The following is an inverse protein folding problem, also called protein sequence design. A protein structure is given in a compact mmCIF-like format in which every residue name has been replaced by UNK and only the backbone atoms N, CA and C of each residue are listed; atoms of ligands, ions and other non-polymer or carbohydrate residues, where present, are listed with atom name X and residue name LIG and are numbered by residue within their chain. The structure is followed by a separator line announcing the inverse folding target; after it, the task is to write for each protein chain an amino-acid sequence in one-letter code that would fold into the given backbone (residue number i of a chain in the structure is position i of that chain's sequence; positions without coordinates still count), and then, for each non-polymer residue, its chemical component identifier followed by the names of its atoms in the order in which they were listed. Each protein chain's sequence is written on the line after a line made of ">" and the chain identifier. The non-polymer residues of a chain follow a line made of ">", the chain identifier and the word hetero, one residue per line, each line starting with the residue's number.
data_IF_605541052188
#
_entry.id   IF_605541052188
#
_cell.length_a   1.000
_cell.length_b   1.000
_cell.length_c   1.000
_cell.angle_alpha   90.00
_cell.angle_beta   90.00
_cell.angle_gamma   90.00
#
_symmetry.space_group_name_H-M   'P 1'
#
loop_
_entity.id
_entity.type
_entity.pdbx_description
1 polymer ?
#
# COMPACT_ATOMS: atom_id res chain seq x y z
N UNK A 1 -5.89 14.33 -4.62
CA UNK A 1 -5.11 14.69 -5.56
C UNK A 1 -3.53 15.39 -5.32
N UNK A 2 -3.58 16.21 -4.64
CA UNK A 2 -2.34 16.76 -3.87
C UNK A 2 -1.39 15.67 -3.51
N UNK A 3 -2.04 14.97 -2.77
CA UNK A 3 -0.90 13.85 -1.63
C UNK A 3 -0.42 13.07 -3.19
N UNK A 4 -1.09 12.23 -4.03
CA UNK A 4 -0.75 11.26 -5.14
C UNK A 4 0.59 12.09 -5.84
N UNK A 5 0.70 13.41 -6.64
CA UNK A 5 1.66 14.20 -6.86
C UNK A 5 2.81 14.14 -6.00
N UNK A 6 2.88 14.62 -4.87
CA UNK A 6 3.90 14.64 -3.53
C UNK A 6 4.35 13.54 -3.81
N UNK A 7 4.07 12.23 -3.55
CA UNK A 7 4.49 10.80 -3.46
C UNK A 7 5.15 10.56 -4.69
N UNK A 8 4.54 10.76 -5.52
CA UNK A 8 5.17 10.38 -7.28
C UNK A 8 6.85 11.67 -7.88
N UNK A 9 6.20 12.68 -6.90
CA UNK A 9 7.73 13.61 -6.87
C UNK A 9 8.72 13.14 -6.02
N UNK A 10 8.57 12.52 -5.18
CA UNK A 10 9.29 12.06 -3.86
C UNK A 10 10.08 10.60 -4.54
N UNK A 11 9.08 10.16 -4.97
CA UNK A 11 9.63 8.85 -6.04
C UNK A 11 10.76 8.98 -6.74
N UNK A 12 10.38 10.13 -7.52
CA UNK A 12 11.62 10.53 -8.67
C UNK A 12 12.88 10.89 -7.88
N UNK A 13 12.58 11.94 -6.94
CA UNK A 13 13.57 12.07 -6.41
C UNK A 13 14.77 11.67 -5.75
N UNK A 14 13.95 10.59 -4.72
CA UNK A 14 14.69 9.19 -4.45
C UNK A 14 15.18 8.12 -5.21
N UNK A 15 14.83 8.23 -6.12
CA UNK A 15 15.11 7.23 -7.79
C UNK A 15 14.28 5.95 -7.41
N UNK A 16 13.25 5.65 -6.67
CA UNK A 16 12.05 4.59 -6.18
C UNK A 16 11.96 4.16 -7.63
N UNK A 17 12.56 3.02 -8.12
CA UNK A 17 12.37 2.04 -8.52
C UNK A 17 11.60 0.66 -8.69
N UNK A 18 10.71 -0.23 -9.53
CA UNK A 18 10.79 -1.43 -9.13
C UNK A 18 10.99 -2.29 -10.48
N UNK A 19 11.63 -3.28 -9.84
CA UNK A 19 12.30 -4.34 -11.60
C UNK A 19 11.07 -5.13 -11.83
N UNK A 20 11.45 -5.70 -13.14
CA UNK A 20 10.92 -7.02 -13.52
C UNK A 20 9.99 -7.73 -12.65
N UNK A 21 11.68 -8.40 -12.33
CA UNK A 21 11.63 -9.50 -11.07
C UNK A 21 10.64 -9.33 -10.37
N UNK A 22 11.00 -8.47 -9.49
CA UNK A 22 9.72 -7.85 -8.13
C UNK A 22 8.45 -7.63 -8.93
N UNK A 23 8.16 -7.48 -9.96
CA UNK A 23 6.62 -7.26 -10.59
C UNK A 23 6.66 -8.91 -10.89
N UNK A 24 7.16 -9.76 -11.17
CA UNK A 24 7.16 -11.27 -11.68
C UNK A 24 6.53 -11.96 -9.90
N UNK A 25 7.66 -11.42 -8.98
CA UNK A 25 7.57 -12.32 -7.47
C UNK A 25 6.02 -11.64 -7.19
N UNK A 26 5.68 -10.71 -7.53
CA UNK A 26 4.65 -9.63 -7.02
C UNK A 26 3.42 -10.59 -7.44
N UNK A 27 2.96 -10.45 -8.67
CA UNK A 27 2.20 -11.25 -9.45
C UNK A 27 2.23 -12.81 -8.80
N UNK A 28 3.09 -13.63 -9.18
CA UNK A 28 3.28 -15.15 -8.07
C UNK A 28 3.10 -14.91 -6.94
N UNK A 29 2.91 -14.13 -6.31
CA UNK A 29 2.02 -13.41 -4.70
C UNK A 29 1.13 -13.68 -4.63
N UNK A 30 0.10 -13.03 -5.58
CA UNK A 30 -0.83 -13.07 -5.24
C UNK A 30 -1.90 -14.08 -6.64
N UNK A 31 -1.18 -14.67 -7.57
CA UNK A 31 -1.42 -16.00 -7.53
C UNK A 31 -1.72 -17.06 -7.18
N UNK A 32 -0.65 -17.12 -5.95
CA UNK A 32 -0.25 -18.32 -5.01
C UNK A 32 -1.83 -17.86 -3.82
N UNK A 33 -1.91 -16.15 -3.48
CA UNK A 33 -3.20 -15.80 -2.18
C UNK A 33 -4.38 -15.91 -2.78
N UNK A 34 -4.48 -16.23 -4.38
CA UNK A 34 -5.81 -16.13 -4.93
C UNK A 34 -6.12 -17.76 -5.03
N UNK A 35 -5.11 -18.40 -4.54
CA UNK A 35 -5.81 -20.47 -4.79
C UNK A 35 -6.10 -20.73 -6.19
N UNK A 36 -7.46 -20.98 -6.50
CA UNK A 36 -8.54 -21.37 -7.37
C UNK A 36 -8.00 -20.35 -8.35
N UNK A 37 -8.36 -18.89 -8.30
CA UNK A 37 -8.03 -17.76 -8.66
C UNK A 37 -6.73 -17.41 -9.41
N UNK A 38 -5.73 -18.14 -9.35
CA UNK A 38 -4.34 -17.57 -9.72
C UNK A 38 -4.01 -17.56 -11.34
N UNK A 39 -4.71 -18.78 -11.95
CA UNK A 39 -4.53 -18.77 -13.57
C UNK A 39 -5.18 -17.54 -14.20
N UNK A 40 -6.20 -16.67 -13.43
CA UNK A 40 -6.94 -15.91 -14.03
C UNK A 40 -5.98 -14.54 -13.66
N UNK A 41 -5.41 -14.46 -12.32
CA UNK A 41 -4.39 -13.20 -11.81
C UNK A 41 -3.32 -13.48 -13.11
N UNK A 42 -2.50 -14.38 -12.92
CA UNK A 42 -1.80 -14.73 -14.28
C UNK A 42 -2.12 -14.00 -15.81
N UNK A 43 -3.25 -14.43 -16.51
CA UNK A 43 -4.40 -13.81 -17.52
C UNK A 43 -3.85 -12.17 -17.40
N UNK A 44 -4.56 -11.49 -16.53
CA UNK A 44 -4.43 -10.30 -16.14
C UNK A 44 -3.25 -9.38 -16.14
N UNK A 45 -2.21 -10.35 -15.65
CA UNK A 45 -0.75 -9.37 -15.40
C UNK A 45 0.04 -9.83 -16.85
N UNK A 46 -0.26 -10.53 -17.97
CA UNK A 46 -0.12 -10.75 -19.09
C UNK A 46 0.08 -9.59 -20.19
N UNK A 47 -1.14 -8.77 -20.00
CA UNK A 47 -0.45 -7.58 -20.43
C UNK A 47 0.08 -6.34 -20.03
N UNK A 48 0.85 -5.79 -21.16
CA UNK A 48 1.86 -4.64 -20.38
C UNK A 48 1.57 -3.52 -19.92
N UNK A 49 0.48 -3.40 -19.84
CA UNK A 49 -0.16 -2.02 -19.56
C UNK A 49 -0.65 -2.59 -17.44
N UNK A 50 -1.52 -3.50 -17.65
CA UNK A 50 -1.42 -4.30 -16.05
C UNK A 50 -0.40 -4.19 -15.67
N UNK A 51 0.81 -4.42 -15.85
CA UNK A 51 1.99 -4.96 -15.34
C UNK A 51 2.94 -3.52 -14.87
N UNK A 52 2.31 -2.22 -15.58
CA UNK A 52 2.76 -0.89 -15.38
C UNK A 52 1.98 0.04 -14.56
N UNK A 53 0.34 -0.65 -14.49
CA UNK A 53 -0.35 -0.07 -12.92
C UNK A 53 0.20 -0.75 -12.53
N UNK A 54 0.44 -2.42 -12.17
CA UNK A 54 1.52 -2.78 -10.83
C UNK A 54 2.57 -1.81 -10.45
N UNK A 55 3.33 -1.52 -11.15
CA UNK A 55 4.32 -1.19 -10.92
C UNK A 55 4.47 0.50 -10.47
N UNK A 56 3.55 0.91 -10.95
CA UNK A 56 3.62 2.50 -10.43
C UNK A 56 2.87 2.27 -9.00
N UNK A 57 1.63 1.41 -8.77
CA UNK A 57 1.17 1.53 -6.82
C UNK A 57 2.27 0.46 -6.18
N UNK A 58 3.63 -0.24 -6.45
CA UNK A 58 4.53 -0.84 -6.06
C UNK A 58 5.64 0.34 -5.78
N UNK A 59 5.64 1.19 -6.96
CA UNK A 59 6.50 2.30 -6.27
C UNK A 59 6.03 3.59 -5.31
N UNK A 60 4.41 3.43 -5.55
CA UNK A 60 3.76 4.49 -3.95
C UNK A 60 3.95 3.79 -3.28
N UNK A 61 3.48 2.38 -2.68
CA UNK A 61 3.53 1.49 -1.66
C UNK A 61 4.87 1.95 -1.15
N UNK A 62 5.93 1.70 -1.76
CA UNK A 62 7.71 1.78 -0.98
C UNK A 62 7.77 3.53 -1.14
N UNK A 63 7.05 4.11 -1.71
CA UNK A 63 7.46 5.69 -1.04
C UNK A 63 6.69 5.48 0.21
N UNK A 64 5.36 5.57 0.20
CA UNK A 64 5.03 5.90 1.59
C UNK A 64 5.43 5.02 2.41
N UNK A 65 5.87 4.23 2.57
CA UNK A 65 7.45 3.05 3.69
C UNK A 65 8.10 3.87 3.87
N UNK A 66 8.79 4.32 2.87
CA UNK A 66 10.05 5.59 3.08
C UNK A 66 9.35 6.87 4.22
N UNK A 67 8.36 7.47 3.35
CA UNK A 67 7.99 8.65 4.30
C UNK A 67 7.88 8.23 5.68
N UNK A 68 6.93 6.89 5.86
CA UNK A 68 7.19 6.80 7.07
C UNK A 68 7.88 6.40 7.93
N UNK A 69 9.22 5.30 7.43
CA UNK A 69 10.84 5.84 8.10
C UNK A 69 11.05 7.15 8.40
N UNK A 70 10.62 7.93 7.95
CA UNK A 70 11.65 9.36 8.18
C UNK A 70 10.40 9.82 9.15
N UNK A 71 9.25 9.59 9.32
CA UNK A 71 8.47 10.51 10.36
C UNK A 71 8.61 10.17 11.37
N UNK A 72 8.08 11.26 12.20
CA UNK A 72 8.45 11.38 13.88
C UNK A 72 6.97 10.75 14.13
N UNK A 73 6.50 9.15 14.19
CA UNK A 73 5.55 8.94 14.87
C UNK A 73 5.58 8.63 16.09
N UNK A 74 4.27 9.49 16.75
CA UNK A 74 3.86 9.30 18.29
C UNK A 74 3.25 8.73 18.39
N UNK A 75 3.02 7.18 19.61
CA UNK A 75 1.90 6.56 19.97
C UNK A 75 1.11 7.46 20.64
N UNK A 76 -0.35 6.99 20.40
CA UNK A 76 -1.03 7.98 21.56
C UNK A 76 -2.12 7.05 22.04
N UNK A 77 -1.83 6.16 23.55
CA UNK A 77 -2.90 4.64 23.91
C UNK A 77 -4.18 5.74 23.67
N UNK A 78 -5.12 5.41 22.99
CA UNK A 78 -6.69 5.58 22.78
C UNK A 78 -7.48 4.97 24.00
N UNK A 79 -7.27 5.89 25.27
CA UNK A 79 -8.24 5.46 26.16
C UNK A 79 -9.30 5.58 26.31
N UNK A 80 -10.32 4.95 25.47
CA UNK A 80 -11.27 5.21 25.34
C UNK A 80 -12.52 6.07 26.37
N UNK A 81 -13.09 7.21 26.21
CA UNK A 81 -13.89 8.01 27.07
C UNK A 81 -14.57 7.02 27.86
N UNK A 82 -14.59 7.51 29.22
CA UNK A 82 -15.51 6.78 30.23
C UNK A 82 -16.69 7.48 29.68
N UNK A 83 -17.66 7.08 28.84
CA UNK A 83 -18.89 7.20 28.58
C UNK A 83 -19.73 7.36 30.32
N UNK A 84 -19.87 8.23 30.86
CA UNK A 84 -21.02 9.11 31.79
C UNK A 84 -21.89 8.14 32.09
N UNK A 85 -21.78 6.37 32.57
CA UNK A 85 -22.94 5.55 32.84
C UNK A 85 -23.36 6.18 34.22
N UNK A 86 -23.70 7.55 34.06
CA UNK A 86 -24.08 8.33 35.44
C UNK A 86 -25.94 8.14 35.02
N UNK A 87 -26.28 6.61 34.83
CA UNK A 87 -27.79 6.83 35.25
C UNK A 87 -28.06 6.99 36.03
N UNK A 88 -28.65 8.12 36.75
CA UNK A 88 -29.14 8.47 38.03
C UNK A 88 -30.76 7.71 37.81
N UNK A 89 -30.96 6.31 38.82
CA UNK A 89 -32.31 6.43 38.53
C UNK A 89 -32.98 7.65 39.70
N UNK A 90 -33.84 7.92 39.54
CA UNK A 90 -35.25 8.73 40.22
C UNK A 90 -36.74 8.17 39.56
#
# INVERSE_FOLDING_TARGET
>A
MRATLLIEKIAQLEKISVSDDEIRERIDQMARSAGEKGPTVHRIYARDDAREELRSQMVFERTVDILFDHAKVTEKDWSGSKVDAQGKKS
#
